data_IF_963640296758
#
_entry.id   IF_963640296758
#
_cell.length_a   1.000
_cell.length_b   1.000
_cell.length_c   1.000
_cell.angle_alpha   90.00
_cell.angle_beta   90.00
_cell.angle_gamma   90.00
#
_symmetry.space_group_name_H-M   'P 1'
#
loop_
_entity.id
_entity.type
_entity.pdbx_description
1 polymer ?
#
# COMPACT_ATOMS: atom_id res chain seq x y z
N UNK A 1 22.04 53.25 36.58
CA UNK A 1 23.71 54.23 35.98
C UNK A 1 23.55 53.72 34.85
N UNK A 2 22.89 54.13 33.28
CA UNK A 2 22.67 54.98 32.86
C UNK A 2 24.39 55.33 32.45
N UNK A 3 24.51 55.78 30.81
CA UNK A 3 24.00 56.05 29.87
C UNK A 3 24.71 55.90 28.85
N UNK A 4 24.81 55.47 27.40
CA UNK A 4 23.44 56.10 26.56
C UNK A 4 24.05 56.94 25.64
N UNK A 5 24.13 56.74 24.18
CA UNK A 5 23.75 57.55 23.18
C UNK A 5 24.56 56.95 21.59
N UNK A 6 24.01 56.93 20.70
CA UNK A 6 23.04 57.47 19.93
C UNK A 6 23.49 57.22 18.34
N UNK A 7 21.96 57.47 17.52
CA UNK A 7 21.90 57.26 15.64
C UNK A 7 22.31 58.31 14.90
N UNK A 8 22.86 58.38 13.94
CA UNK A 8 21.37 58.89 13.14
C UNK A 8 21.41 57.60 11.61
N UNK A 9 19.98 57.45 11.05
CA UNK A 9 19.07 58.04 10.23
C UNK A 9 19.25 58.89 9.21
N UNK A 10 18.58 57.81 8.31
CA UNK A 10 18.37 58.65 6.65
C UNK A 10 17.12 58.09 6.18
N UNK A 11 16.54 58.61 5.80
CA UNK A 11 15.05 58.09 5.57
C UNK A 11 14.74 57.79 3.91
N UNK A 12 13.52 56.97 3.32
CA UNK A 12 13.04 57.71 2.41
C UNK A 12 12.96 56.44 1.07
N UNK A 13 11.70 55.40 0.97
CA UNK A 13 10.07 55.62 1.19
C UNK A 13 9.91 54.39 0.31
N UNK A 14 8.72 53.61 1.02
CA UNK A 14 7.79 52.73 0.06
C UNK A 14 6.46 53.42 -0.06
N UNK A 15 5.86 52.77 -1.30
CA UNK A 15 4.68 52.67 -1.72
C UNK A 15 4.35 51.56 -3.07
N UNK A 16 3.29 50.81 -3.38
CA UNK A 16 2.21 50.26 -1.98
C UNK A 16 1.75 49.41 -3.37
N UNK A 17 0.60 48.83 -2.23
CA UNK A 17 -0.56 47.92 -2.94
C UNK A 17 -1.12 46.95 -2.18
N UNK A 18 -2.04 46.77 -1.19
CA UNK A 18 -2.76 46.40 -0.41
C UNK A 18 -4.21 46.54 -1.13
N UNK A 19 -5.29 45.79 -1.38
CA UNK A 19 -6.46 46.07 -1.49
C UNK A 19 -7.33 44.68 -0.82
N UNK A 20 -8.07 45.18 0.20
CA UNK A 20 -9.26 44.21 0.84
C UNK A 20 -10.35 44.42 0.51
N UNK A 21 -11.51 43.63 0.76
CA UNK A 21 -13.05 43.88 0.29
C UNK A 21 -13.56 43.34 -0.71
N UNK A 22 -14.88 42.82 -0.63
CA UNK A 22 -15.52 42.07 0.16
C UNK A 22 -16.62 40.90 -0.62
N UNK A 23 -17.46 40.41 0.53
CA UNK A 23 -18.61 39.44 -0.16
C UNK A 23 -19.40 40.25 -0.40
N UNK A 24 -20.09 39.38 -1.63
CA UNK A 24 -22.03 39.85 -1.61
C UNK A 24 -22.26 39.14 -3.28
N UNK A 25 -23.09 38.33 -2.90
CA UNK A 25 -23.81 37.73 -3.37
C UNK A 25 -24.77 37.86 -4.78
N UNK A 26 -25.62 36.88 -5.46
CA UNK A 26 -26.69 37.25 -6.24
C UNK A 26 -26.71 37.84 -7.71
N UNK A 27 -26.99 35.97 -8.50
CA UNK A 27 -28.30 36.21 -9.20
C UNK A 27 -28.36 37.61 -10.73
N UNK A 28 -28.01 36.83 -11.83
CA UNK A 28 -28.35 37.74 -12.96
C UNK A 28 -28.08 37.38 -13.91
N UNK A 29 -28.28 36.39 -15.52
CA UNK A 29 -28.12 36.59 -16.36
C UNK A 29 -28.49 38.03 -17.57
N UNK A 30 -27.16 38.34 -17.86
CA UNK A 30 -27.45 38.85 -19.53
C UNK A 30 -26.17 39.27 -20.35
N UNK A 31 -26.31 38.36 -21.34
CA UNK A 31 -25.65 38.71 -22.54
C UNK A 31 -24.95 39.98 -22.92
N UNK A 32 -23.45 39.89 -23.35
CA UNK A 32 -22.89 40.93 -24.00
C UNK A 32 -22.17 40.11 -25.12
N UNK A 33 -22.55 40.57 -26.29
CA UNK A 33 -22.02 40.26 -27.64
C UNK A 33 -20.57 41.40 -27.70
N UNK A 34 -19.33 39.92 -28.30
CA UNK A 34 -18.01 40.90 -28.85
C UNK A 34 -17.56 39.27 -29.69
N UNK A 35 -17.64 40.27 -31.06
CA UNK A 35 -16.83 39.85 -32.51
C UNK A 35 -15.44 39.60 -32.05
N UNK A 36 -14.87 38.48 -32.10
CA UNK A 36 -13.48 38.46 -32.77
C UNK A 36 -13.48 37.22 -33.97
N UNK A 37 -12.90 37.90 -35.03
CA UNK A 37 -13.13 36.97 -36.52
C UNK A 37 -11.68 36.25 -36.41
N UNK A 38 -11.72 35.32 -35.93
CA UNK A 38 -10.62 34.78 -37.03
C UNK A 38 -10.57 33.02 -37.88
N UNK A 39 -10.40 33.25 -39.16
CA UNK A 39 -10.86 32.06 -39.72
C UNK A 39 -10.70 30.45 -39.91
N UNK A 40 -11.21 29.98 -39.46
CA UNK A 40 -11.56 28.56 -38.92
C UNK A 40 -11.14 27.93 -40.53
N UNK A 41 -9.98 27.03 -40.74
CA UNK A 41 -9.84 26.07 -42.02
C UNK A 41 -10.49 24.83 -42.07
N UNK A 42 -11.84 24.60 -41.77
CA UNK A 42 -12.20 23.44 -42.32
C UNK A 42 -11.40 22.17 -43.24
N UNK A 43 -10.31 21.34 -42.33
CA UNK A 43 -9.65 20.22 -43.23
C UNK A 43 -10.80 18.93 -42.58
N UNK A 44 -11.46 18.57 -43.28
CA UNK A 44 -11.99 17.67 -43.73
C UNK A 44 -10.71 16.10 -43.74
N UNK A 45 -10.24 15.38 -42.97
CA UNK A 45 -9.60 14.47 -43.11
C UNK A 45 -10.56 13.44 -42.12
N UNK A 46 -11.18 12.55 -42.69
CA UNK A 46 -11.81 11.62 -42.57
C UNK A 46 -10.42 10.28 -42.13
N UNK A 47 -10.18 9.97 -41.19
CA UNK A 47 -9.26 8.63 -40.98
C UNK A 47 -10.02 7.60 -40.98
N UNK A 48 -10.11 7.11 -42.41
CA UNK A 48 -10.80 6.22 -42.26
C UNK A 48 -9.84 5.22 -41.54
N UNK A 49 -9.86 4.67 -40.44
CA UNK A 49 -9.23 3.23 -39.41
C UNK A 49 -9.56 2.00 -39.71
N UNK A 50 -8.74 1.53 -40.95
CA UNK A 50 -8.14 0.27 -41.35
C UNK A 50 -8.34 -0.75 -40.25
N UNK A 51 -8.96 -1.70 -40.02
CA UNK A 51 -8.57 -2.31 -38.83
C UNK A 51 -7.17 -2.90 -38.85
N UNK A 52 -6.28 -2.91 -38.10
CA UNK A 52 -5.23 -3.58 -37.93
C UNK A 52 -5.03 -5.16 -38.32
N UNK A 53 -4.08 -5.28 -39.62
CA UNK A 53 -4.04 -6.82 -40.17
C UNK A 53 -4.11 -7.57 -39.07
N UNK A 54 -5.15 -8.84 -38.71
CA UNK A 54 -4.32 -9.63 -37.96
C UNK A 54 -3.54 -10.64 -38.32
N UNK A 55 -2.33 -9.86 -38.54
CA UNK A 55 -1.25 -11.18 -38.48
C UNK A 55 -0.98 -11.69 -36.89
N UNK A 56 -0.97 -13.24 -37.27
CA UNK A 56 -0.79 -13.60 -36.36
C UNK A 56 1.59 -13.37 -35.70
N UNK A 57 1.30 -12.47 -34.17
CA UNK A 57 2.55 -12.60 -34.18
C UNK A 57 3.17 -13.21 -34.05
N UNK A 58 4.44 -13.83 -34.70
CA UNK A 58 5.30 -15.00 -34.77
C UNK A 58 6.07 -14.70 -33.62
N UNK A 59 5.86 -16.10 -32.11
CA UNK A 59 6.22 -15.83 -30.92
C UNK A 59 8.17 -16.02 -31.74
N UNK A 60 8.77 -15.56 -31.48
CA UNK A 60 10.21 -15.29 -31.37
C UNK A 60 10.66 -16.63 -30.34
N UNK A 61 11.29 -17.83 -31.18
CA UNK A 61 12.18 -18.89 -30.46
C UNK A 61 12.61 -18.85 -29.34
N UNK A 62 12.54 -18.94 -28.31
CA UNK A 62 12.42 -18.61 -26.67
C UNK A 62 13.90 -18.26 -26.69
N UNK A 63 14.31 -16.92 -26.57
CA UNK A 63 15.67 -16.85 -26.48
C UNK A 63 16.69 -16.94 -25.32
N UNK A 64 16.94 -18.16 -25.46
CA UNK A 64 17.96 -18.67 -24.16
C UNK A 64 19.37 -18.07 -24.45
N UNK A 65 19.57 -17.52 -25.53
CA UNK A 65 20.59 -16.12 -25.74
C UNK A 65 20.51 -14.84 -25.97
N UNK A 66 20.41 -14.24 -24.98
CA UNK A 66 19.82 -12.71 -24.53
C UNK A 66 20.94 -12.17 -24.09
N UNK A 67 22.41 -12.46 -24.73
CA UNK A 67 23.90 -11.95 -24.18
C UNK A 67 24.02 -10.56 -24.08
N UNK A 68 23.08 -9.38 -24.41
CA UNK A 68 22.69 -8.26 -24.32
C UNK A 68 22.66 -7.63 -22.44
N UNK A 69 21.31 -8.49 -22.45
CA UNK A 69 20.36 -8.57 -21.25
C UNK A 69 20.86 -8.10 -20.01
N UNK A 70 21.61 -8.81 -19.59
CA UNK A 70 22.72 -8.97 -18.02
C UNK A 70 23.53 -8.06 -18.03
N UNK A 71 24.27 -7.65 -19.05
CA UNK A 71 25.38 -6.74 -19.45
C UNK A 71 24.77 -5.47 -18.96
N UNK A 72 24.04 -5.19 -19.53
CA UNK A 72 22.87 -3.72 -19.88
C UNK A 72 22.17 -3.30 -18.67
N UNK A 73 21.74 -4.09 -17.82
CA UNK A 73 21.16 -3.91 -16.75
C UNK A 73 22.59 -3.51 -15.62
N UNK A 74 23.29 -4.64 -15.48
CA UNK A 74 24.42 -4.89 -13.96
C UNK A 74 25.68 -3.41 -14.57
N UNK A 75 25.43 -2.50 -15.89
CA UNK A 75 26.32 -1.55 -16.09
C UNK A 75 25.22 -0.39 -15.87
N UNK A 76 24.10 -0.24 -15.83
CA UNK A 76 23.24 0.42 -15.65
C UNK A 76 22.81 0.95 -14.10
N UNK A 77 22.93 -0.36 -13.37
CA UNK A 77 22.18 0.03 -12.39
C UNK A 77 23.22 0.64 -10.91
N UNK A 78 24.81 0.49 -11.12
CA UNK A 78 25.45 0.95 -9.92
C UNK A 78 25.31 2.75 -10.23
N UNK A 79 25.25 3.27 -11.41
CA UNK A 79 24.83 4.94 -12.08
C UNK A 79 23.16 5.17 -11.38
N UNK A 80 21.90 4.32 -11.69
CA UNK A 80 21.29 4.96 -11.13
C UNK A 80 20.30 4.50 -9.83
N UNK A 81 20.69 3.19 -9.37
CA UNK A 81 20.26 2.57 -8.37
C UNK A 81 19.65 3.87 -7.57
N UNK A 82 18.69 3.71 -6.52
CA UNK A 82 18.19 4.62 -5.48
C UNK A 82 19.26 3.90 -4.15
N UNK A 83 19.40 4.61 -3.49
CA UNK A 83 20.04 4.22 -1.86
C UNK A 83 19.06 4.01 -1.29
N UNK A 84 18.83 3.24 -0.67
CA UNK A 84 18.35 2.24 0.56
C UNK A 84 18.45 1.36 0.87
N UNK A 85 18.16 1.22 2.38
CA UNK A 85 19.03 0.79 3.65
C UNK A 85 19.40 -0.72 3.54
N UNK A 86 18.02 -1.66 3.25
CA UNK A 86 18.24 -3.14 2.98
C UNK A 86 19.09 -3.46 1.94
N UNK A 87 19.71 -2.32 0.99
CA UNK A 87 20.63 -2.78 -0.38
C UNK A 87 21.81 -2.70 0.53
N UNK A 88 22.46 -2.32 1.76
CA UNK A 88 23.96 -2.24 2.42
C UNK A 88 24.26 -3.51 3.29
N UNK A 89 23.17 -4.11 3.10
CA UNK A 89 23.44 -5.35 4.34
C UNK A 89 23.31 -6.89 3.27
N UNK A 90 23.76 -7.77 3.90
CA UNK A 90 23.49 -9.33 3.50
C UNK A 90 22.92 -9.97 4.47
N UNK A 91 22.54 -8.83 5.85
CA UNK A 91 21.73 -10.01 6.64
C UNK A 91 19.84 -10.43 6.09
N UNK A 92 19.97 -11.57 6.13
CA UNK A 92 18.37 -12.22 5.43
C UNK A 92 17.58 -11.80 6.80
N UNK A 93 17.68 -11.65 7.49
CA UNK A 93 16.52 -10.68 8.64
C UNK A 93 16.26 -9.33 8.12
N UNK A 94 17.75 -8.72 7.96
CA UNK A 94 16.89 -7.49 7.44
C UNK A 94 16.70 -7.04 6.00
N UNK A 95 16.84 -8.01 5.21
CA UNK A 95 16.34 -8.09 3.77
C UNK A 95 14.68 -8.37 3.77
N UNK A 96 14.61 -9.84 4.48
CA UNK A 96 13.47 -10.15 4.63
C UNK A 96 12.72 -9.06 5.12
N UNK A 97 12.75 -8.32 6.61
CA UNK A 97 11.87 -7.41 6.74
C UNK A 97 11.70 -6.59 5.63
N UNK A 98 12.53 -6.04 5.10
CA UNK A 98 12.07 -4.63 3.39
C UNK A 98 11.13 -5.62 2.43
N UNK A 99 11.56 -6.66 2.02
CA UNK A 99 10.52 -7.25 1.53
C UNK A 99 9.36 -7.53 1.89
N UNK A 100 8.91 -8.27 3.30
CA UNK A 100 7.76 -8.35 3.88
C UNK A 100 7.20 -6.57 3.86
N UNK A 101 7.87 -5.64 4.19
CA UNK A 101 7.01 -4.25 3.81
C UNK A 101 7.11 -4.04 3.43
N UNK A 102 7.43 -4.19 1.50
CA UNK A 102 7.63 -3.76 0.80
C UNK A 102 6.70 -4.54 -0.23
N UNK A 103 6.18 -5.81 -0.03
CA UNK A 103 4.87 -5.93 -0.44
C UNK A 103 3.72 -5.29 -0.89
N UNK A 104 3.56 -4.82 -2.18
CA UNK A 104 2.46 -3.80 -2.22
C UNK A 104 2.04 -2.41 -2.21
N UNK A 105 3.18 -2.69 -1.30
CA UNK A 105 3.53 -1.05 -0.58
C UNK A 105 4.75 -0.12 -1.63
N UNK A 106 4.50 0.87 -1.62
CA UNK A 106 5.48 2.00 -2.51
C UNK A 106 6.68 1.98 -1.48
N UNK A 107 8.24 2.48 -1.99
CA UNK A 107 9.38 2.60 -1.14
C UNK A 107 9.22 3.39 -0.10
N UNK A 108 8.64 4.55 -0.44
CA UNK A 108 8.29 6.00 0.09
C UNK A 108 7.81 5.66 1.17
N UNK A 109 6.69 5.19 1.12
CA UNK A 109 5.72 4.53 2.38
C UNK A 109 6.18 3.26 3.53
N UNK A 110 7.25 2.88 2.74
CA UNK A 110 7.48 1.69 3.55
C UNK A 110 9.29 2.01 4.27
N UNK A 111 9.98 2.59 3.87
CA UNK A 111 10.66 3.00 4.45
C UNK A 111 10.90 3.63 5.75
N UNK A 112 9.91 4.24 6.15
CA UNK A 112 9.74 4.79 7.77
C UNK A 112 9.44 3.84 8.52
N UNK A 113 8.60 2.62 8.11
CA UNK A 113 8.13 1.42 8.75
C UNK A 113 9.18 0.57 8.83
N UNK A 114 10.25 0.54 7.32
CA UNK A 114 11.72 -0.43 8.10
C UNK A 114 12.22 0.03 8.98
N UNK A 115 12.84 1.76 9.04
CA UNK A 115 13.13 2.11 9.82
C UNK A 115 13.15 1.77 11.44
N UNK A 116 11.62 2.03 11.84
CA UNK A 116 11.03 1.96 12.94
C UNK A 116 11.26 0.37 13.31
N UNK A 117 11.15 -0.50 12.28
CA UNK A 117 11.45 -1.98 12.46
C UNK A 117 12.15 -2.51 13.36
N UNK A 118 13.37 -2.23 12.42
CA UNK A 118 14.85 -2.67 12.18
C UNK A 118 15.55 -1.69 13.47
N UNK A 119 15.17 -0.99 13.66
CA UNK A 119 15.44 -0.20 15.30
C UNK A 119 14.80 -0.46 16.09
N UNK A 120 13.56 -0.85 16.27
CA UNK A 120 12.96 -1.56 17.54
C UNK A 120 12.98 -3.27 17.56
N UNK A 121 13.27 -4.14 16.26
CA UNK A 121 13.33 -5.09 16.60
C UNK A 121 14.99 -5.22 15.76
N UNK A 122 16.02 -5.18 16.74
CA UNK A 122 17.12 -5.49 15.65
C UNK A 122 17.66 -6.52 15.27
N UNK A 123 17.36 -7.89 15.77
CA UNK A 123 17.06 -9.29 15.54
C UNK A 123 16.32 -10.30 15.11
N UNK A 124 16.40 -11.07 14.62
CA UNK A 124 14.73 -12.13 14.29
C UNK A 124 14.57 -12.66 15.85
N UNK A 125 15.19 -12.81 16.88
CA UNK A 125 15.07 -12.90 18.60
C UNK A 125 14.37 -12.01 18.53
N UNK A 126 14.70 -10.63 18.53
CA UNK A 126 13.82 -9.52 19.42
C UNK A 126 12.54 -9.43 18.90
N UNK A 127 12.37 -9.68 17.11
CA UNK A 127 10.87 -9.96 16.91
C UNK A 127 10.32 -11.12 17.36
N UNK A 128 10.74 -12.10 17.09
CA UNK A 128 10.19 -12.97 18.06
C UNK A 128 9.45 -13.17 18.94
N UNK A 129 10.16 -12.40 20.11
CA UNK A 129 9.87 -12.49 21.52
C UNK A 129 8.68 -11.46 21.56
N UNK A 130 8.74 -10.34 20.55
CA UNK A 130 7.55 -9.27 20.74
C UNK A 130 5.84 -10.04 21.08
N UNK A 131 5.11 -8.92 21.95
CA UNK A 131 4.38 -9.35 21.90
C UNK A 131 3.68 -9.18 20.28
N UNK A 132 2.43 -10.11 20.31
CA UNK A 132 1.65 -9.60 18.21
C UNK A 132 1.29 -8.41 18.09
N UNK A 133 0.44 -7.93 19.67
CA UNK A 133 -0.15 -6.79 19.70
C UNK A 133 0.49 -5.39 19.08
N UNK A 134 1.70 -5.20 20.18
CA UNK A 134 3.38 -4.35 19.80
C UNK A 134 3.54 -4.98 18.33
N UNK A 135 3.95 -5.79 17.87
CA UNK A 135 4.15 -5.90 16.55
C UNK A 135 3.30 -5.11 15.34
N UNK A 136 1.89 -5.29 15.20
CA UNK A 136 0.72 -4.77 14.73
C UNK A 136 0.28 -3.23 15.40
N UNK A 137 0.78 -2.99 16.32
CA UNK A 137 1.16 -1.34 16.52
C UNK A 137 2.10 -0.71 15.65
N UNK A 138 3.18 -0.80 15.77
CA UNK A 138 4.56 -0.63 14.58
C UNK A 138 4.09 -0.96 13.44
N UNK A 139 2.94 -1.51 12.98
CA UNK A 139 2.71 -2.17 11.32
C UNK A 139 1.26 -1.43 11.16
N UNK A 140 0.85 -0.49 12.08
CA UNK A 140 -0.33 -0.03 11.85
C UNK A 140 -0.26 1.02 10.92
N UNK A 141 -1.40 1.43 9.94
CA UNK A 141 -1.14 2.58 8.79
C UNK A 141 -0.58 1.93 7.10
N UNK A 142 0.10 0.87 7.52
CA UNK A 142 0.71 0.01 6.59
C UNK A 142 -0.25 -0.78 5.12
N UNK A 143 -1.12 -1.20 6.28
CA UNK A 143 -2.40 -2.11 5.67
C UNK A 143 -1.62 -3.61 5.43
N UNK A 144 -2.80 -4.62 5.12
CA UNK A 144 -2.66 -5.97 4.71
C UNK A 144 -1.87 -6.76 5.73
N UNK A 145 -2.44 -6.61 7.37
CA UNK A 145 -2.05 -7.00 8.48
C UNK A 145 -1.60 -8.76 8.67
N UNK A 146 -2.40 -9.18 7.66
CA UNK A 146 -1.89 -10.52 7.33
C UNK A 146 -0.47 -10.82 7.31
N UNK A 147 0.29 -9.90 6.58
CA UNK A 147 1.78 -9.81 6.37
C UNK A 147 2.50 -9.82 7.69
N UNK A 148 2.44 -8.53 8.98
CA UNK A 148 2.60 -8.58 10.07
C UNK A 148 2.10 -9.89 10.83
N UNK A 149 1.20 -10.50 11.13
CA UNK A 149 1.05 -11.64 11.36
C UNK A 149 1.60 -12.95 11.19
N UNK A 150 2.12 -12.97 9.70
CA UNK A 150 3.08 -13.69 8.89
C UNK A 150 4.18 -13.71 9.67
N UNK A 151 4.67 -12.07 9.64
CA UNK A 151 5.72 -12.13 9.53
C UNK A 151 6.65 -12.47 10.97
N UNK A 152 5.48 -11.84 12.30
CA UNK A 152 5.82 -12.60 13.15
C UNK A 152 5.97 -14.24 13.93
N UNK A 153 5.13 -14.80 12.90
CA UNK A 153 5.22 -16.19 12.95
C UNK A 153 6.12 -16.74 12.39
N UNK A 154 6.45 -16.58 11.55
CA UNK A 154 8.14 -16.57 10.80
C UNK A 154 9.16 -16.36 11.43
N UNK A 155 9.50 -15.28 12.33
CA UNK A 155 10.22 -14.36 12.98
C UNK A 155 10.24 -15.70 14.37
N UNK A 156 9.16 -16.18 15.26
CA UNK A 156 8.57 -17.56 15.73
C UNK A 156 9.43 -18.93 15.41
N UNK A 157 9.05 -19.18 13.76
CA UNK A 157 9.42 -20.23 13.44
C UNK A 157 11.09 -20.27 13.54
N UNK A 158 11.94 -19.05 12.56
CA UNK A 158 13.21 -19.39 12.46
C UNK A 158 13.99 -19.33 13.63
N UNK A 159 13.27 -18.58 14.83
CA UNK A 159 13.98 -19.35 16.29
C UNK A 159 14.03 -20.52 16.78
N UNK A 160 12.38 -21.08 16.77
CA UNK A 160 12.49 -22.05 17.16
C UNK A 160 12.60 -23.28 16.28
N UNK A 161 12.57 -23.56 15.19
CA UNK A 161 12.73 -24.71 14.18
C UNK A 161 14.33 -24.31 13.70
N UNK A 162 14.96 -23.27 13.72
CA UNK A 162 15.81 -22.89 12.57
C UNK A 162 17.39 -22.58 13.83
N UNK A 163 17.02 -22.34 15.19
CA UNK A 163 18.01 -21.71 15.69
C UNK A 163 18.08 -20.38 15.50
N UNK A 164 17.24 -19.40 15.29
CA UNK A 164 17.61 -18.20 14.85
C UNK A 164 18.06 -18.01 13.39
N UNK A 165 18.51 -18.65 12.76
CA UNK A 165 19.14 -18.39 11.53
C UNK A 165 18.31 -18.26 10.00
N UNK A 166 18.03 -17.98 9.81
CA UNK A 166 17.32 -18.18 8.26
C UNK A 166 17.55 -19.17 7.18
N UNK A 167 17.16 -19.73 6.86
CA UNK A 167 17.72 -20.66 5.65
C UNK A 167 18.36 -20.57 4.48
N UNK A 168 19.23 -20.80 4.19
CA UNK A 168 20.14 -20.52 3.31
C UNK A 168 20.01 -20.72 1.82
N UNK A 169 18.67 -21.76 1.29
CA UNK A 169 18.71 -22.23 0.21
C UNK A 169 17.06 -21.83 0.16
N UNK A 170 16.92 -21.45 -1.74
CA UNK A 170 15.62 -20.95 -2.06
C UNK A 170 14.38 -22.35 -1.54
N UNK A 171 14.80 -23.50 -1.50
CA UNK A 171 13.92 -24.55 -1.28
C UNK A 171 13.63 -24.53 0.17
N UNK A 172 14.72 -24.24 0.83
CA UNK A 172 14.15 -23.95 2.63
C UNK A 172 13.52 -22.90 3.06
N UNK A 173 13.45 -21.67 2.27
CA UNK A 173 13.26 -20.45 2.68
C UNK A 173 11.44 -20.43 2.34
N UNK A 174 11.27 -21.34 1.00
CA UNK A 174 9.58 -21.75 0.93
C UNK A 174 9.23 -22.57 1.98
N UNK A 175 9.70 -23.18 2.73
CA UNK A 175 8.97 -23.45 3.98
C UNK A 175 8.15 -22.68 5.19
N UNK A 176 8.89 -21.80 5.19
CA UNK A 176 8.78 -20.05 6.06
C UNK A 176 7.34 -19.91 5.72
N UNK A 177 6.22 -19.78 6.99
CA UNK A 177 5.01 -19.06 6.95
C UNK A 177 5.06 -17.73 6.47
N UNK A 178 4.17 -17.47 5.29
CA UNK A 178 4.20 -16.24 4.21
C UNK A 178 5.02 -15.69 3.87
N UNK A 179 6.28 -16.70 3.42
CA UNK A 179 7.62 -16.47 2.37
C UNK A 179 6.96 -17.33 0.88
N UNK A 180 6.30 -16.42 0.49
CA UNK A 180 6.27 -17.30 -1.08
C UNK A 180 7.71 -17.05 -2.05
N UNK A 181 7.30 -17.58 -3.32
CA UNK A 181 8.23 -18.04 -4.52
C UNK A 181 9.22 -16.30 -4.66
N UNK A 182 8.40 -14.96 -4.36
CA UNK A 182 9.33 -14.00 -4.74
C UNK A 182 10.16 -13.86 -3.50
N UNK A 183 10.04 -13.98 -2.08
CA UNK A 183 10.35 -13.31 -1.01
C UNK A 183 11.41 -14.36 -1.13
N UNK A 184 11.22 -15.52 -1.57
CA UNK A 184 12.23 -17.04 -1.02
C UNK A 184 13.61 -16.37 -1.81
N UNK A 185 13.37 -16.01 -3.24
CA UNK A 185 14.28 -16.09 -4.36
C UNK A 185 14.93 -14.79 -4.25
N UNK A 186 14.07 -13.77 -3.36
CA UNK A 186 14.95 -12.79 -2.79
C UNK A 186 16.17 -12.14 -1.80
N UNK A 187 15.35 -13.51 -0.89
CA UNK A 187 16.43 -13.58 0.19
C UNK A 187 17.84 -14.31 -0.24
N UNK A 188 17.13 -15.64 -1.02
CA UNK A 188 18.46 -16.84 -1.40
C UNK A 188 19.39 -15.90 -2.30
N UNK A 189 18.88 -15.20 -3.17
CA UNK A 189 19.81 -14.24 -4.23
C UNK A 189 20.38 -13.04 -3.07
N UNK A 190 19.98 -12.39 -2.38
CA UNK A 190 20.33 -10.92 -2.06
C UNK A 190 21.49 -11.13 -0.82
N UNK A 191 21.11 -12.21 0.44
CA UNK A 191 21.51 -12.58 1.22
C UNK A 191 22.80 -13.57 0.72
N UNK A 192 22.36 -14.70 0.00
CA UNK A 192 23.05 -15.99 -0.25
C UNK A 192 23.76 -15.99 -1.33
N UNK A 193 23.84 -15.41 -2.48
CA UNK A 193 24.03 -15.37 -3.80
C UNK A 193 23.32 -16.54 -4.82
N UNK A 194 22.12 -17.21 -3.95
CA UNK A 194 21.99 -17.98 -5.40
C UNK A 194 21.37 -17.87 -5.75
N UNK A 195 22.12 -18.23 -7.35
CA UNK A 195 21.31 -18.25 -8.75
C UNK A 195 19.89 -18.60 -9.12
N UNK A 196 18.54 -17.91 -8.62
CA UNK A 196 17.45 -18.27 -8.47
C UNK A 196 16.65 -16.68 -8.66
N UNK A 197 15.47 -16.26 -9.60
CA UNK A 197 15.14 -15.01 -10.21
C UNK A 197 14.21 -14.37 -9.48
N UNK A 198 14.40 -13.56 -8.88
CA UNK A 198 13.06 -12.20 -8.61
C UNK A 198 12.12 -12.42 -9.68
N UNK A 199 10.89 -12.19 -9.83
CA UNK A 199 9.52 -12.06 -10.34
C UNK A 199 8.26 -11.68 -9.81
N UNK A 200 8.42 -10.33 -9.96
CA UNK A 200 7.54 -9.19 -9.15
C UNK A 200 6.67 -8.77 -10.68
N UNK A 201 5.67 -7.82 -10.47
CA UNK A 201 4.98 -6.83 -11.45
C UNK A 201 6.10 -5.88 -11.76
N UNK A 202 7.47 -5.69 -11.75
CA UNK A 202 8.03 -5.04 -12.57
C UNK A 202 8.65 -5.90 -13.64
N UNK A 203 9.19 -6.92 -12.96
CA UNK A 203 10.22 -8.07 -13.73
C UNK A 203 9.29 -8.33 -14.76
N UNK A 204 8.36 -8.70 -14.49
CA UNK A 204 6.80 -9.17 -15.19
C UNK A 204 6.91 -8.19 -16.61
N UNK A 205 6.83 -7.30 -16.29
CA UNK A 205 6.42 -5.59 -17.45
C UNK A 205 8.10 -5.48 -17.99
N UNK A 206 9.10 -5.83 -17.55
CA UNK A 206 10.38 -5.62 -17.85
C UNK A 206 10.76 -6.95 -19.18
N UNK A 207 10.33 -7.66 -18.73
CA UNK A 207 10.42 -9.11 -19.50
C UNK A 207 9.31 -9.33 -20.87
N UNK A 208 7.98 -8.87 -20.00
CA UNK A 208 6.92 -9.24 -21.80
C UNK A 208 7.38 -7.78 -22.78
N UNK A 209 7.88 -6.78 -22.29
CA UNK A 209 8.35 -5.75 -23.59
C UNK A 209 9.30 -5.75 -24.10
N UNK A 210 10.35 -6.46 -23.35
CA UNK A 210 11.59 -6.59 -24.12
C UNK A 210 11.71 -7.58 -24.40
N UNK A 211 11.00 -8.82 -24.40
CA UNK A 211 11.30 -10.32 -25.24
C UNK A 211 9.57 -10.11 -25.55
N UNK A 212 9.02 -9.36 -25.80
CA UNK A 212 7.25 -9.37 -26.45
C UNK A 212 6.49 -10.71 -25.80
N UNK A 213 6.47 -10.79 -24.82
CA UNK A 213 5.45 -12.20 -24.52
C UNK A 213 4.25 -11.52 -24.10
N UNK A 214 3.03 -11.71 -24.94
CA UNK A 214 1.43 -11.29 -24.40
C UNK A 214 0.79 -12.18 -23.89
N UNK A 215 1.46 -13.34 -22.76
CA UNK A 215 0.79 -14.26 -22.05
C UNK A 215 0.43 -13.08 -20.46
N UNK A 216 -0.82 -13.75 -20.25
CA UNK A 216 -1.57 -12.65 -18.96
C UNK A 216 -0.82 -13.07 -17.82
N UNK A 217 -0.35 -11.61 -16.98
CA UNK A 217 0.60 -12.35 -16.26
C UNK A 217 -0.17 -12.25 -14.71
N UNK A 218 -1.37 -11.88 -15.21
CA UNK A 218 -3.08 -11.81 -14.30
C UNK A 218 -3.28 -14.02 -14.07
N UNK A 219 -2.37 -14.70 -14.89
CA UNK A 219 -3.16 -15.88 -14.99
C UNK A 219 -2.10 -17.08 -14.49
N UNK A 220 -2.47 -17.78 -13.68
CA UNK A 220 -1.56 -18.74 -13.31
C UNK A 220 -0.69 -19.11 -14.03
N UNK A 221 -1.19 -19.84 -14.87
CA UNK A 221 0.02 -20.51 -16.17
C UNK A 221 0.66 -19.71 -16.87
N UNK A 222 1.00 -18.69 -16.52
CA UNK A 222 1.88 -17.65 -17.57
C UNK A 222 3.06 -17.68 -17.05
N UNK A 223 3.23 -17.99 -15.35
CA UNK A 223 3.90 -17.44 -14.29
C UNK A 223 5.24 -18.43 -14.49
N UNK A 224 5.19 -19.84 -15.04
CA UNK A 224 6.02 -20.86 -15.22
C UNK A 224 6.77 -20.41 -16.37
N UNK A 225 6.24 -19.95 -17.49
CA UNK A 225 6.61 -18.93 -18.86
C UNK A 225 7.73 -18.02 -18.35
N UNK A 226 7.45 -16.82 -17.48
CA UNK A 226 8.01 -15.56 -17.34
C UNK A 226 9.21 -16.26 -15.96
N UNK A 227 9.21 -16.85 -15.38
CA UNK A 227 10.24 -17.71 -13.99
C UNK A 227 10.74 -18.60 -15.00
N UNK A 228 10.99 -19.52 -15.99
CA UNK A 228 11.99 -20.06 -16.66
C UNK A 228 13.09 -18.98 -17.72
N UNK A 229 12.18 -17.91 -17.96
CA UNK A 229 13.02 -16.92 -19.01
C UNK A 229 13.90 -16.06 -17.75
N UNK A 230 13.36 -15.90 -16.89
CA UNK A 230 13.93 -14.78 -15.33
C UNK A 230 15.01 -15.41 -14.89
N UNK A 231 14.74 -17.03 -14.69
CA UNK A 231 16.12 -17.63 -14.56
C UNK A 231 17.08 -17.95 -15.38
N UNK A 232 17.24 -18.29 -16.40
CA UNK A 232 18.02 -18.24 -17.79
C UNK A 232 18.64 -17.29 -18.28
N UNK A 233 18.17 -16.14 -17.42
CA UNK A 233 18.82 -14.80 -18.06
C UNK A 233 19.76 -14.27 -16.50
N UNK A 234 19.76 -14.81 -15.77
CA UNK A 234 20.94 -14.88 -14.47
C UNK A 234 22.01 -14.83 -14.67
N UNK A 235 22.87 -13.93 -14.50
CA UNK A 235 24.58 -14.30 -14.66
C UNK A 235 25.28 -14.99 -13.44
N UNK A 236 25.92 -16.34 -13.41
CA UNK A 236 26.57 -16.93 -12.60
C UNK A 236 27.34 -16.03 -11.71
N UNK A 237 27.98 -14.95 -12.07
CA UNK A 237 28.84 -14.07 -11.44
C UNK A 237 27.80 -12.92 -10.10
N UNK A 238 26.69 -13.20 -10.14
CA UNK A 238 26.44 -11.50 -9.61
C UNK A 238 24.52 -11.96 -10.24
N UNK A 239 24.19 -12.88 -9.11
CA UNK A 239 22.63 -13.15 -9.35
C UNK A 239 21.84 -12.24 -7.95
N UNK A 240 22.60 -11.53 -7.23
CA UNK A 240 21.94 -10.57 -6.39
C UNK A 240 21.57 -9.47 -7.40
N UNK A 241 22.83 -8.70 -7.36
CA UNK A 241 22.97 -7.39 -8.19
C UNK A 241 22.05 -7.40 -9.40
N UNK A 242 22.38 -8.72 -10.39
CA UNK A 242 21.16 -8.49 -11.74
C UNK A 242 19.60 -8.69 -11.27
N UNK A 243 19.21 -9.35 -10.05
CA UNK A 243 17.66 -9.49 -9.95
C UNK A 243 17.36 -8.04 -8.80
N UNK A 244 18.16 -6.89 -8.32
CA UNK A 244 17.94 -6.13 -7.87
C UNK A 244 18.03 -4.92 -9.09
N UNK A 245 18.78 -4.98 -9.66
CA UNK A 245 18.64 -4.27 -11.31
C UNK A 245 17.60 -4.20 -12.09
N UNK A 246 17.01 -5.59 -12.46
CA UNK A 246 15.87 -5.54 -13.14
C UNK A 246 14.56 -5.35 -12.09
N UNK A 247 14.81 -5.45 -11.54
CA UNK A 247 13.34 -4.83 -10.13
C UNK A 247 13.70 -3.19 -10.29
N UNK A 248 14.73 -2.85 -9.95
CA UNK A 248 15.07 -1.10 -10.24
C UNK A 248 14.55 -0.61 -11.43
N UNK A 249 15.53 -1.02 -11.86
CA UNK A 249 14.72 -0.93 -13.61
C UNK A 249 13.73 -0.83 -14.37
N UNK A 250 12.85 -1.74 -13.78
CA UNK A 250 11.45 -1.52 -14.05
C UNK A 250 10.85 -1.10 -13.05
N UNK A 251 11.14 -0.34 -12.27
CA UNK A 251 10.59 0.89 -11.19
C UNK A 251 11.12 2.17 -11.71
N UNK A 252 12.18 2.35 -12.00
CA UNK A 252 12.25 3.62 -12.53
C UNK A 252 12.60 4.22 -14.03
N UNK A 253 13.39 3.17 -14.79
CA UNK A 253 13.02 3.18 -15.92
C UNK A 253 12.15 2.72 -17.10
N UNK A 254 11.65 1.33 -16.79
CA UNK A 254 10.74 0.46 -17.72
C UNK A 254 9.12 0.48 -17.13
N UNK A 255 8.85 2.20 -16.40
CA UNK A 255 7.56 2.62 -15.72
C UNK A 255 6.43 2.01 -16.60
N UNK A 256 5.24 1.77 -15.69
CA UNK A 256 3.80 1.20 -16.10
C UNK A 256 3.26 2.32 -17.36
N UNK A 257 3.42 3.35 -17.35
CA UNK A 257 2.79 4.68 -17.91
C UNK A 257 3.44 5.52 -18.38
N UNK A 258 4.78 5.58 -18.12
CA UNK A 258 5.93 6.77 -18.82
C UNK A 258 6.87 5.96 -19.18
N UNK A 259 7.23 5.20 -19.14
CA UNK A 259 8.28 3.83 -19.32
C UNK A 259 9.94 5.33 -20.35
N UNK A 260 10.98 5.35 -19.84
CA UNK A 260 11.80 6.26 -20.04
C UNK A 260 12.25 5.36 -21.32
N UNK A 261 11.77 5.21 -22.54
CA UNK A 261 12.22 4.24 -23.71
C UNK A 261 13.33 5.08 -24.75
N UNK A 262 13.67 6.81 -24.35
CA UNK A 262 14.38 7.02 -25.36
C UNK A 262 15.62 7.17 -24.69
N UNK A 263 16.01 6.54 -23.88
CA UNK A 263 17.13 7.41 -22.62
C UNK A 263 17.42 5.32 -22.12
N UNK A 264 16.45 4.28 -22.60
CA UNK A 264 16.76 2.99 -22.33
C UNK A 264 18.14 2.07 -23.07
N UNK A 265 18.82 1.80 -22.29
CA UNK A 265 19.73 0.65 -22.96
C UNK A 265 19.14 -0.41 -23.70
N UNK A 266 18.49 -0.57 -22.87
CA UNK A 266 17.45 -2.27 -23.87
C UNK A 266 16.75 -1.51 -25.16
N UNK A 267 16.86 -0.29 -25.73
CA UNK A 267 15.87 0.18 -26.47
C UNK A 267 15.89 -0.29 -27.70
N UNK A 268 16.98 -0.90 -28.38
CA UNK A 268 17.72 -1.12 -29.57
C UNK A 268 17.04 -2.81 -29.94
N UNK A 269 17.39 -3.70 -28.57
CA UNK A 269 16.97 -4.65 -28.58
C UNK A 269 15.37 -4.95 -28.09
N UNK A 270 14.53 -4.33 -27.72
CA UNK A 270 13.06 -4.27 -26.87
C UNK A 270 12.12 -4.30 -28.01
N UNK A 271 11.76 -5.65 -28.07
CA UNK A 271 10.37 -5.90 -28.90
C UNK A 271 9.51 -5.31 -28.61
N UNK A 272 8.99 -4.57 -27.32
CA UNK A 272 7.67 -3.54 -27.49
C UNK A 272 8.10 -2.48 -27.69
N UNK A 273 9.27 -1.97 -28.19
CA UNK A 273 9.69 -0.36 -28.40
C UNK A 273 9.52 -0.77 -29.98
N UNK A 274 10.30 -1.52 -30.64
CA UNK A 274 10.55 -1.83 -31.86
C UNK A 274 9.31 -1.69 -32.85
N UNK A 275 7.99 -2.46 -32.06
CA UNK A 275 6.77 -2.56 -32.46
C UNK A 275 6.00 -2.13 -31.99
N UNK A 276 5.88 -0.49 -30.91
CA UNK A 276 4.87 0.28 -30.50
C UNK A 276 4.14 -0.32 -29.63
N UNK A 277 4.46 -1.83 -28.80
CA UNK A 277 3.86 -2.06 -28.19
C UNK A 277 4.28 -1.21 -26.72
N UNK A 278 4.34 -0.57 -26.33
CA UNK A 278 5.33 -0.49 -24.73
C UNK A 278 4.08 -0.35 -24.03
N UNK A 279 2.62 0.15 -24.65
CA UNK A 279 1.69 0.71 -23.91
C UNK A 279 0.81 -0.59 -23.90
N UNK A 280 0.72 -1.83 -24.39
CA UNK A 280 0.00 -2.58 -24.48
C UNK A 280 0.54 -3.80 -23.56
N UNK A 281 1.92 -3.77 -23.44
CA UNK A 281 2.90 -4.90 -22.36
C UNK A 281 3.04 -4.31 -21.62
N UNK A 282 2.76 -5.33 -19.86
CA UNK A 282 2.25 -6.27 -19.93
C UNK A 282 0.80 -6.32 -20.32
N UNK A 283 0.32 -7.33 -21.27
CA UNK A 283 -1.11 -8.29 -20.56
C UNK A 283 -1.06 -8.21 -19.44
N UNK A 284 -2.47 -7.67 -18.84
CA UNK A 284 -2.65 -7.91 -17.15
C UNK A 284 -4.27 -7.86 -17.58
N UNK A 285 -4.74 -8.98 -17.12
CA UNK A 285 -6.78 -9.36 -17.02
C UNK A 285 -7.18 -8.36 -15.96
N UNK A 286 -8.15 -7.79 -16.27
CA UNK A 286 -9.00 -6.89 -15.05
C UNK A 286 -9.55 -7.41 -13.54
N UNK A 287 -8.96 -6.69 -13.03
CA UNK A 287 -9.57 -7.68 -11.44
C UNK A 287 -11.41 -7.12 -11.49
N UNK A 288 -11.65 -8.54 -10.28
CA UNK A 288 -13.04 -8.19 -10.08
C UNK A 288 -13.52 -7.26 -9.24
N UNK A 289 -14.99 -6.70 -9.82
CA UNK A 289 -14.97 -5.12 -9.17
C UNK A 289 -15.50 -5.15 -7.79
N UNK A 290 -14.75 -4.87 -6.95
CA UNK A 290 -14.69 -4.49 -5.62
C UNK A 290 -16.38 -4.16 -4.60
N UNK A 291 -16.58 -5.38 -4.13
CA UNK A 291 -17.49 -5.14 -3.65
C UNK A 291 -17.96 -4.08 -2.74
N UNK A 292 -19.36 -3.69 -2.29
CA UNK A 292 -19.45 -2.70 -0.87
C UNK A 292 -19.95 -3.35 0.46
N UNK A 293 -19.62 -2.60 1.45
CA UNK A 293 -20.03 -3.10 2.79
C UNK A 293 -19.91 -2.16 3.57
N UNK A 294 -21.29 -2.09 3.80
CA UNK A 294 -21.70 -0.67 5.06
C UNK A 294 -21.93 -1.31 6.60
N UNK A 295 -21.24 -0.30 6.82
CA UNK A 295 -20.76 -0.79 8.44
C UNK A 295 -20.89 0.21 9.37
N UNK A 296 -21.81 -0.22 10.30
CA UNK A 296 -22.66 0.95 11.15
C UNK A 296 -21.85 0.37 12.86
N UNK A 297 -20.92 1.03 13.40
CA UNK A 297 -20.21 1.00 14.39
C UNK A 297 -20.79 1.76 15.48
N UNK A 298 -20.92 0.65 16.50
CA UNK A 298 -21.80 1.19 17.94
C UNK A 298 -20.49 1.52 18.71
N UNK A 299 -20.49 3.05 18.78
CA UNK A 299 -19.42 3.70 19.55
C UNK A 299 -19.73 3.81 21.32
N UNK A 300 -20.33 2.45 21.78
CA UNK A 300 -20.56 2.36 23.39
C UNK A 300 -19.61 3.12 24.67
N UNK A 301 -20.17 4.13 25.03
CA UNK A 301 -19.89 4.75 26.06
C UNK A 301 -20.22 4.78 27.68
N UNK A 302 -19.89 5.02 28.76
CA UNK A 302 -20.54 4.91 29.38
C UNK A 302 -19.37 5.96 31.17
N UNK A 303 -19.52 7.05 31.23
CA UNK A 303 -18.61 7.93 32.08
C UNK A 303 -17.32 8.35 31.27
N UNK A 304 -15.82 7.67 31.48
CA UNK A 304 -14.70 7.44 30.64
C UNK A 304 -14.43 6.61 29.66
N UNK A 305 -15.06 5.55 29.95
CA UNK A 305 -15.07 4.27 29.61
C UNK A 305 -15.53 4.18 27.73
N UNK A 306 -14.97 3.36 26.94
CA UNK A 306 -15.42 3.09 26.26
C UNK A 306 -14.82 1.59 25.96
N UNK A 307 -15.87 0.86 24.86
CA UNK A 307 -16.18 -0.49 24.56
C UNK A 307 -15.64 -0.81 23.27
N UNK A 308 -14.52 -1.61 22.81
CA UNK A 308 -13.94 -2.28 21.96
C UNK A 308 -13.46 -3.50 21.90
N UNK A 309 -13.10 -4.26 21.14
CA UNK A 309 -12.78 -5.88 20.98
C UNK A 309 -11.70 -6.13 19.82
N UNK A 310 -11.27 -6.85 19.53
CA UNK A 310 -10.27 -7.40 19.18
C UNK A 310 -11.08 -8.20 18.46
N UNK A 311 -10.78 -8.05 16.80
CA UNK A 311 -11.64 -8.80 15.39
C UNK A 311 -10.98 -10.04 15.23
N UNK A 312 -11.72 -10.99 15.68
CA UNK A 312 -12.05 -12.30 15.46
C UNK A 312 -11.36 -12.79 13.67
N UNK A 313 -10.99 -14.55 13.66
CA UNK A 313 -10.45 -14.63 12.81
C UNK A 313 -11.40 -14.47 10.86
N UNK A 314 -11.09 -14.77 9.81
CA UNK A 314 -12.01 -15.19 8.71
C UNK A 314 -12.52 -13.56 8.21
N UNK A 315 -12.04 -12.31 8.38
CA UNK A 315 -12.32 -11.27 8.03
C UNK A 315 -11.22 -10.07 8.00
N UNK A 316 -11.68 -8.91 7.19
CA UNK A 316 -10.52 -8.00 7.62
C UNK A 316 -10.47 -7.36 8.97
N UNK A 317 -8.85 -7.24 9.02
CA UNK A 317 -8.74 -6.37 10.34
C UNK A 317 -8.70 -7.20 11.22
N UNK A 318 -8.51 -8.67 11.22
CA UNK A 318 -8.53 -9.80 11.97
C UNK A 318 -7.31 -9.05 12.69
N UNK A 319 -7.49 -9.52 14.41
CA UNK A 319 -6.43 -9.22 15.56
C UNK A 319 -6.21 -7.43 15.77
N UNK A 320 -7.20 -6.49 15.04
CA UNK A 320 -6.70 -5.19 15.45
C UNK A 320 -7.85 -5.19 16.58
N UNK A 321 -7.81 -4.29 17.19
CA UNK A 321 -9.35 -3.45 17.55
C UNK A 321 -10.11 -2.46 17.19
N UNK A 322 -11.19 -3.13 16.97
CA UNK A 322 -12.82 -2.12 16.40
C UNK A 322 -13.66 -2.11 17.49
N UNK A 323 -14.87 -1.09 17.43
CA UNK A 323 -16.07 -1.01 17.79
C UNK A 323 -17.20 -2.76 17.65
N UNK A 324 -18.16 -2.00 18.08
CA UNK A 324 -19.18 -2.79 18.04
C UNK A 324 -19.91 -2.97 16.57
N UNK A 325 -20.26 -4.11 15.99
CA UNK A 325 -20.53 -3.44 14.36
C UNK A 325 -21.76 -4.33 14.04
N UNK A 326 -22.64 -3.49 13.59
CA UNK A 326 -23.51 -4.16 12.53
C UNK A 326 -23.28 -3.70 11.66
N UNK A 327 -23.42 -5.06 10.15
CA UNK A 327 -23.06 -4.83 8.80
C UNK A 327 -24.36 -5.22 8.38
N UNK A 328 -24.84 -4.37 7.51
CA UNK A 328 -25.92 -4.53 6.65
C UNK A 328 -25.38 -4.10 5.11
N UNK A 329 -26.70 -4.48 4.19
CA UNK A 329 -27.15 -4.16 2.64
C UNK A 329 -27.21 -3.06 2.20
N UNK A 330 -27.36 -2.01 3.27
CA UNK A 330 -27.72 -0.41 3.28
C UNK A 330 -26.87 0.48 3.95
N UNK A 331 -26.58 1.58 3.41
CA UNK A 331 -25.80 2.76 3.74
C UNK A 331 -26.62 3.11 5.21
N UNK A 332 -27.70 2.87 5.56
CA UNK A 332 -28.21 3.69 6.71
C UNK A 332 -28.92 2.40 7.57
N UNK A 333 -28.69 2.62 9.51
CA UNK A 333 -29.45 1.95 10.06
C UNK A 333 -30.59 2.65 10.81
N UNK A 334 -32.08 2.69 10.41
CA UNK A 334 -32.73 3.20 11.48
C UNK A 334 -32.54 2.85 12.94
N UNK A 335 -32.99 3.80 13.48
CA UNK A 335 -33.03 3.95 14.89
C UNK A 335 -33.61 2.85 15.67
N UNK A 336 -34.54 2.15 15.38
CA UNK A 336 -35.14 1.18 16.33
C UNK A 336 -33.69 0.13 16.06
N UNK A 337 -33.68 0.32 14.92
CA UNK A 337 -32.29 -1.21 14.57
C UNK A 337 -31.35 -1.06 15.11
N UNK A 338 -30.65 0.46 15.54
CA UNK A 338 -29.70 0.63 16.45
C UNK A 338 -30.29 0.05 17.98
N UNK A 339 -31.17 0.83 18.73
CA UNK A 339 -31.66 0.39 19.97
C UNK A 339 -31.24 -1.14 20.01
N UNK A 340 -32.01 -1.96 19.35
CA UNK A 340 -32.13 -3.21 19.36
C UNK A 340 -30.65 -3.92 19.44
N UNK A 341 -29.81 -3.36 18.42
CA UNK A 341 -28.29 -4.07 18.23
C UNK A 341 -27.19 -3.40 19.38
N UNK A 342 -28.08 -2.61 20.36
CA UNK A 342 -26.90 -2.14 21.44
C UNK A 342 -28.23 -3.00 22.75
N UNK A 343 -28.92 -3.13 23.29
CA UNK A 343 -30.04 -4.44 23.75
C UNK A 343 -29.54 -5.56 23.66
N UNK A 344 -29.14 -5.85 22.16
CA UNK A 344 -28.64 -7.65 22.20
C UNK A 344 -26.99 -7.70 22.82
N UNK A 345 -27.05 -6.65 23.51
CA UNK A 345 -25.66 -6.44 23.31
C UNK A 345 -25.16 -6.52 24.93
N UNK A 346 -26.60 -5.88 25.64
CA UNK A 346 -26.87 -6.40 27.05
C UNK A 346 -26.90 -4.63 27.71
N UNK A 347 -26.55 -3.66 26.67
CA UNK A 347 -26.98 -2.33 26.86
C UNK A 347 -28.28 -1.71 27.37
N UNK A 348 -28.06 -0.51 27.64
CA UNK A 348 -29.32 0.08 27.62
C UNK A 348 -28.98 1.50 27.77
N UNK A 349 -29.39 2.39 26.23
CA UNK A 349 -29.61 3.75 25.94
C UNK A 349 -29.72 4.94 26.96
N UNK A 350 -28.82 5.53 27.60
CA UNK A 350 -29.01 6.91 28.06
C UNK A 350 -30.34 7.83 27.32
N UNK A 351 -30.79 8.09 28.17
CA UNK A 351 -31.90 9.13 27.37
C UNK A 351 -31.78 10.69 27.62
N UNK A 352 -31.02 10.62 28.62
CA UNK A 352 -30.46 12.08 29.29
C UNK A 352 -29.17 12.82 28.74
N UNK A 353 -28.57 12.42 27.87
CA UNK A 353 -27.18 12.61 27.02
C UNK A 353 -28.00 12.91 25.80
N UNK A 354 -27.21 14.08 25.16
CA UNK A 354 -27.85 14.74 23.37
C UNK A 354 -26.90 13.87 22.62
N UNK A 355 -27.89 13.61 21.51
CA UNK A 355 -27.35 13.28 20.16
C UNK A 355 -26.20 13.70 19.88
N UNK A 356 -25.18 12.78 19.44
CA UNK A 356 -23.70 12.99 18.91
C UNK A 356 -24.13 13.09 17.49
N UNK A 357 -23.49 13.82 16.46
CA UNK A 357 -23.63 13.73 14.73
C UNK A 357 -22.98 12.52 14.68
N UNK A 358 -23.80 11.74 13.92
CA UNK A 358 -22.87 10.04 13.19
C UNK A 358 -22.01 10.77 12.12
N UNK A 359 -20.71 10.10 12.42
CA UNK A 359 -19.96 10.68 11.66
C UNK A 359 -19.98 9.29 10.58
N UNK A 360 -19.98 10.10 9.40
CA UNK A 360 -19.68 8.79 7.93
C UNK A 360 -18.22 8.83 7.29
N UNK A 361 -17.57 7.71 7.12
CA UNK A 361 -16.10 7.75 6.80
C UNK A 361 -16.26 6.33 5.93
N UNK A 362 -15.56 6.71 4.65
CA UNK A 362 -15.06 6.14 3.95
C UNK A 362 -13.82 5.33 3.73
N UNK A 363 -13.76 3.88 3.55
CA UNK A 363 -12.38 3.13 3.40
C UNK A 363 -12.15 2.25 2.73
N UNK A 364 -10.79 2.45 1.58
CA UNK A 364 -11.23 1.66 0.64
C UNK A 364 -9.53 0.53 0.43
N UNK A 365 -10.01 -0.86 0.54
CA UNK A 365 -9.26 -1.74 0.07
C UNK A 365 -9.10 -2.55 -1.03
N UNK A 366 -8.53 -3.21 -1.64
CA UNK A 366 -8.07 -3.67 -3.12
C UNK A 366 -9.45 -4.54 -3.88
N UNK A 367 -10.05 -5.40 -2.44
CA UNK A 367 -11.29 -6.27 -3.39
C UNK A 367 -12.34 -5.88 -2.48
N UNK A 368 -12.67 -4.44 -1.49
CA UNK A 368 -13.88 -3.73 -1.23
C UNK A 368 -13.95 -2.96 -0.64
N UNK A 369 -14.92 -1.67 -0.48
CA UNK A 369 -14.91 -0.77 0.02
C UNK A 369 -15.92 -1.02 0.96
N UNK A 370 -15.08 -0.27 2.23
CA UNK A 370 -16.08 -0.10 3.54
C UNK A 370 -16.72 1.52 3.82
N UNK A 371 -18.20 1.57 3.80
CA UNK A 371 -18.65 2.65 3.60
C UNK A 371 -19.47 2.59 5.22
N UNK A 372 -18.75 3.34 6.14
CA UNK A 372 -18.77 3.00 7.80
C UNK A 372 -19.19 4.28 8.40
N UNK A 373 -20.22 4.37 9.06
CA UNK A 373 -21.03 5.13 9.74
C UNK A 373 -20.96 5.24 11.42
N UNK A 374 -20.26 5.60 12.46
CA UNK A 374 -19.84 5.68 13.71
C UNK A 374 -21.40 6.48 14.81
N UNK A 375 -21.91 6.08 15.08
CA UNK A 375 -23.06 5.63 16.07
C UNK A 375 -22.00 5.99 17.71
N UNK A 376 -22.24 7.45 18.50
CA UNK A 376 -21.62 7.91 19.44
C UNK A 376 -23.26 6.93 20.15
N UNK A 377 -22.97 6.47 20.99
CA UNK A 377 -23.58 6.33 22.10
C UNK A 377 -23.78 5.73 23.70
N UNK A 378 -24.19 6.58 24.32
CA UNK A 378 -23.89 6.62 25.56
C UNK A 378 -25.02 5.69 26.36
N UNK A 379 -24.62 5.00 27.14
CA UNK A 379 -25.42 3.99 27.72
C UNK A 379 -25.87 4.17 29.68
N UNK A 380 -26.86 4.55 29.88
CA UNK A 380 -27.22 4.58 31.51
C UNK A 380 -26.51 4.06 32.56
N UNK A 381 -26.14 2.31 32.31
CA UNK A 381 -25.13 1.78 32.65
C UNK A 381 -24.03 1.13 32.16
N UNK A 382 -22.67 0.54 32.80
CA UNK A 382 -21.88 -0.01 31.95
C UNK A 382 -22.15 -1.65 31.64
N UNK A 383 -21.69 -2.12 30.71
CA UNK A 383 -22.33 -3.38 30.03
C UNK A 383 -21.92 -4.17 31.57
N UNK A 384 -22.62 -5.07 31.54
CA UNK A 384 -22.72 -6.05 32.69
C UNK A 384 -21.84 -7.31 32.17
N UNK A 385 -20.99 -8.66 32.94
CA UNK A 385 -20.17 -9.09 32.69
C UNK A 385 -20.66 -10.15 31.75
N UNK A 386 -22.05 -10.26 31.34
CA UNK A 386 -22.46 -11.26 30.71
C UNK A 386 -22.49 -10.46 29.03
N UNK A 387 -23.19 -9.66 28.90
CA UNK A 387 -22.72 -8.59 27.52
C UNK A 387 -21.31 -8.45 27.02
N UNK A 388 -20.41 -8.50 28.02
CA UNK A 388 -18.85 -8.01 27.53
C UNK A 388 -18.48 -9.70 27.27
N UNK A 389 -18.69 -10.86 27.95
CA UNK A 389 -18.39 -11.87 27.24
C UNK A 389 -19.40 -12.62 26.45
N UNK A 390 -20.37 -11.99 26.13
CA UNK A 390 -21.07 -12.49 24.90
C UNK A 390 -20.41 -12.00 23.48
N UNK A 391 -19.98 -10.69 23.93
CA UNK A 391 -19.84 -9.27 22.68
C UNK A 391 -18.26 -9.61 22.43
N UNK A 392 -17.71 -10.18 23.06
CA UNK A 392 -16.11 -10.11 23.33
C UNK A 392 -15.57 -8.43 23.81
N UNK A 393 -16.55 -7.76 24.10
CA UNK A 393 -15.80 -6.16 24.22
C UNK A 393 -15.40 -6.76 25.78
N UNK A 394 -14.49 -5.44 25.68
CA UNK A 394 -13.67 -4.85 26.96
C UNK A 394 -13.86 -3.44 27.34
N UNK A 395 -13.69 -3.05 28.18
CA UNK A 395 -13.62 -1.61 28.56
C UNK A 395 -12.17 -1.22 28.55
N UNK A 396 -12.02 0.46 27.87
CA UNK A 396 -11.12 1.33 27.47
C UNK A 396 -11.42 2.63 28.35
N UNK A 397 -10.24 3.02 28.77
CA UNK A 397 -10.54 4.56 28.61
C UNK A 397 -10.14 5.30 27.31
N UNK A 398 -10.27 6.61 26.86
CA UNK A 398 -10.33 7.13 26.14
C UNK A 398 -8.32 6.98 25.30
N UNK A 399 -7.49 7.11 26.45
CA UNK A 399 -6.15 7.21 26.55
C UNK A 399 -5.68 5.41 25.88
N UNK A 400 -6.16 4.46 26.62
CA UNK A 400 -6.20 3.37 26.10
C UNK A 400 -6.11 2.58 24.64
N UNK A 401 -7.29 3.48 24.68
CA UNK A 401 -7.77 3.41 22.80
C UNK A 401 -6.92 3.36 21.81
N UNK A 402 -6.42 4.64 22.32
CA UNK A 402 -4.95 5.08 21.45
C UNK A 402 -3.95 4.01 21.07
N UNK A 403 -3.85 3.19 22.29
CA UNK A 403 -2.40 2.38 22.59
C UNK A 403 -3.01 0.88 21.32
N UNK A 404 -4.06 0.57 21.36
CA UNK A 404 -4.65 -0.81 20.77
C UNK A 404 -4.03 -0.21 19.08
N UNK A 405 -3.70 -1.52 18.62
CA UNK A 405 -3.73 -1.88 17.46
C UNK A 405 -4.49 -2.19 16.09
N UNK A 406 -5.09 -0.47 15.68
CA UNK A 406 -6.18 -0.70 15.20
C UNK A 406 -6.44 -0.19 14.00
N UNK A 407 -7.41 -0.50 12.75
CA UNK A 407 -7.35 -0.28 11.48
C UNK A 407 -7.10 1.69 11.34
N UNK A 408 -6.57 2.16 10.28
CA UNK A 408 -6.40 3.35 9.80
C UNK A 408 -7.65 3.69 9.99
N UNK A 409 -9.05 3.31 9.44
CA UNK A 409 -10.03 3.55 10.15
C UNK A 409 -10.84 4.11 11.38
N UNK A 410 -10.68 3.66 12.08
CA UNK A 410 -10.94 3.59 13.41
C UNK A 410 -9.71 4.48 14.06
N UNK A 411 -8.49 4.72 13.26
CA UNK A 411 -7.55 5.47 14.43
C UNK A 411 -8.24 7.03 13.63
N UNK A 412 -8.65 6.95 12.40
CA UNK A 412 -9.24 8.27 11.66
C UNK A 412 -10.36 8.81 12.33
N UNK A 413 -11.62 7.99 13.24
CA UNK A 413 -12.34 8.34 13.88
C UNK A 413 -11.95 8.96 15.40
N UNK A 414 -11.06 7.86 15.97
CA UNK A 414 -10.68 8.53 17.34
C UNK A 414 -10.29 9.88 17.31
N UNK A 415 -8.78 10.24 15.78
CA UNK A 415 -8.49 11.64 16.10
C UNK A 415 -9.38 12.91 15.87
N UNK A 416 -10.44 12.44 15.29
CA UNK A 416 -11.58 13.33 14.91
C UNK A 416 -12.45 13.86 15.95
N UNK A 417 -12.30 12.86 16.93
CA UNK A 417 -13.93 12.56 17.93
C UNK A 417 -12.72 13.07 19.16
N UNK A 418 -12.24 12.57 19.57
CA UNK A 418 -11.29 12.64 20.75
C UNK A 418 -9.83 12.79 20.66
N UNK A 419 -9.83 14.54 20.92
CA UNK A 419 -8.28 14.86 20.79
C UNK A 419 -7.61 14.94 21.89
#
# INVERSE_FOLDING_TARGET
>A
MGTGQKRPNSRRKPLPGKLLFTNWGHKGTRTFWFYNTFPTFHSHCRYIGKPLSSKPLTRPSTPTAAPYFAPALLEWYPRHRRDLPWRHTRDPYAIWLSEVILQQTRVKQGLPYYLDFITTYPTVQDLAAAPEDEVLRHWQGLGYYSRARNMHHTAQQVVGEYGGQFPTTYAELLKLRGVGQYTAAAIASFAFGEKVAVLDGNVYRVLARVFGIASDIAAPSSRKEFQTLADALIPAAAPDEFNQAIMEFGAIQCTPLKPDCLFCPLQHHCFAFQNGLVHELPVKSKAKAARTRYFHYLVLRHGETVYMKKRGAKDIWQGLYDFALTETEAAELPAPSLVAAVEALGGQLATDQAEEPVLALRHVLSHQKVEARFHSLWLQQPLDAGGLAQSGLAAFTAAETHELPKPILIANFLDKTWK
#
